data_IF_618811050511
#
_entry.id   IF_618811050511
#
_cell.length_a   1.000
_cell.length_b   1.000
_cell.length_c   1.000
_cell.angle_alpha   90.00
_cell.angle_beta   90.00
_cell.angle_gamma   90.00
#
_symmetry.space_group_name_H-M   'P 1'
#
loop_
_entity.id
_entity.type
_entity.pdbx_description
1 polymer ?
2 non-polymer ?
3 non-polymer ?
4 water ?
#
# COMPACT_ATOMS: atom_id res chain seq x y z
N UNK A 6 20.48 4.16 -19.83
CA UNK A 6 19.53 3.59 -20.84
C UNK A 6 19.12 2.18 -20.41
N UNK A 7 17.81 1.93 -20.31
CA UNK A 7 17.33 0.63 -19.85
C UNK A 7 17.35 -0.36 -21.02
N UNK A 8 17.62 -1.62 -20.73
CA UNK A 8 17.51 -2.62 -21.78
C UNK A 8 16.08 -2.71 -22.31
N UNK A 9 15.94 -3.01 -23.60
CA UNK A 9 14.63 -3.18 -24.22
C UNK A 9 13.87 -4.40 -23.69
N UNK A 10 14.59 -5.40 -23.20
CA UNK A 10 13.97 -6.58 -22.59
C UNK A 10 14.82 -7.11 -21.47
N UNK A 11 14.15 -7.72 -20.50
CA UNK A 11 14.79 -8.31 -19.34
C UNK A 11 14.08 -9.63 -19.08
N UNK A 12 14.84 -10.66 -18.73
CA UNK A 12 14.29 -11.94 -18.27
C UNK A 12 15.19 -12.49 -17.17
N UNK A 13 14.75 -12.33 -15.91
CA UNK A 13 15.57 -12.74 -14.77
C UNK A 13 15.77 -14.26 -14.68
N UNK A 14 14.97 -15.03 -15.42
CA UNK A 14 15.19 -16.48 -15.49
C UNK A 14 16.52 -16.78 -16.16
N UNK A 15 16.92 -15.96 -17.12
CA UNK A 15 18.21 -16.12 -17.81
C UNK A 15 19.41 -15.89 -16.89
N UNK A 16 19.20 -15.15 -15.80
CA UNK A 16 20.26 -14.87 -14.84
C UNK A 16 20.24 -15.84 -13.66
N UNK A 17 19.38 -16.86 -13.73
CA UNK A 17 19.29 -17.84 -12.67
C UNK A 17 18.75 -17.28 -11.36
N UNK A 18 17.90 -16.25 -11.44
CA UNK A 18 17.35 -15.61 -10.24
C UNK A 18 15.90 -15.99 -9.94
N UNK A 19 15.34 -16.95 -10.67
CA UNK A 19 13.94 -17.35 -10.50
C UNK A 19 13.83 -18.85 -10.23
N UNK A 20 13.16 -19.20 -9.15
CA UNK A 20 13.00 -20.60 -8.77
C UNK A 20 11.89 -21.25 -9.57
N UNK A 21 11.73 -22.56 -9.42
CA UNK A 21 10.64 -23.25 -10.11
C UNK A 21 9.27 -22.66 -9.73
N UNK A 22 8.32 -22.76 -10.66
CA UNK A 22 6.96 -22.35 -10.46
C UNK A 22 6.31 -23.24 -9.41
N UNK A 23 5.61 -22.60 -8.48
CA UNK A 23 4.93 -23.29 -7.40
C UNK A 23 3.41 -23.40 -7.65
N UNK A 24 2.76 -24.26 -6.86
CA UNK A 24 1.33 -24.54 -7.00
C UNK A 24 0.63 -24.26 -5.66
N UNK A 25 -0.19 -23.21 -5.62
CA UNK A 25 -0.81 -22.80 -4.35
C UNK A 25 -1.99 -23.66 -3.92
N UNK A 26 -2.58 -24.39 -4.88
CA UNK A 26 -3.75 -25.20 -4.59
C UNK A 26 -4.93 -24.37 -4.15
N UNK A 27 -5.76 -24.91 -3.26
CA UNK A 27 -6.97 -24.25 -2.83
C UNK A 27 -6.71 -23.31 -1.63
N UNK A 28 -5.50 -22.75 -1.55
CA UNK A 28 -5.14 -21.80 -0.51
C UNK A 28 -4.72 -20.50 -1.20
N UNK A 29 -5.36 -19.40 -0.80
CA UNK A 29 -5.12 -18.08 -1.39
C UNK A 29 -3.81 -17.48 -0.86
N UNK A 30 -2.70 -18.16 -1.15
CA UNK A 30 -1.39 -17.77 -0.64
C UNK A 30 -0.55 -17.07 -1.72
N UNK A 31 -1.18 -16.62 -2.80
CA UNK A 31 -0.50 -15.94 -3.90
C UNK A 31 0.45 -14.84 -3.38
N UNK A 32 0.00 -14.09 -2.39
CA UNK A 32 0.77 -13.01 -1.76
C UNK A 32 2.09 -13.53 -1.17
N UNK A 33 2.03 -14.70 -0.53
CA UNK A 33 3.22 -15.31 0.06
C UNK A 33 4.21 -15.78 -1.01
N UNK A 34 3.69 -16.36 -2.09
CA UNK A 34 4.53 -16.80 -3.21
C UNK A 34 5.19 -15.65 -3.93
N UNK A 35 4.43 -14.57 -4.12
CA UNK A 35 4.94 -13.36 -4.73
C UNK A 35 6.07 -12.80 -3.89
N UNK A 36 5.86 -12.72 -2.59
CA UNK A 36 6.90 -12.17 -1.68
C UNK A 36 8.16 -13.01 -1.66
N UNK A 37 8.03 -14.33 -1.50
CA UNK A 37 9.24 -15.17 -1.48
C UNK A 37 9.96 -15.14 -2.82
N UNK A 38 9.21 -15.09 -3.92
CA UNK A 38 9.81 -15.00 -5.22
C UNK A 38 10.70 -13.80 -5.37
N UNK A 39 10.21 -12.64 -4.90
CA UNK A 39 11.02 -11.44 -4.96
C UNK A 39 12.27 -11.60 -4.11
N UNK A 40 12.12 -12.18 -2.93
CA UNK A 40 13.28 -12.27 -2.02
C UNK A 40 14.29 -13.32 -2.53
N UNK A 41 13.78 -14.36 -3.19
CA UNK A 41 14.62 -15.43 -3.76
C UNK A 41 15.63 -14.84 -4.75
N UNK A 42 15.18 -13.87 -5.56
CA UNK A 42 16.05 -13.23 -6.54
C UNK A 42 17.15 -12.42 -5.84
N UNK A 43 16.77 -11.65 -4.84
CA UNK A 43 17.74 -10.85 -4.07
C UNK A 43 18.76 -11.74 -3.38
N UNK A 44 18.31 -12.86 -2.81
CA UNK A 44 19.19 -13.84 -2.18
C UNK A 44 20.23 -14.40 -3.18
N UNK A 45 19.79 -14.76 -4.39
CA UNK A 45 20.72 -15.17 -5.45
C UNK A 45 21.73 -14.08 -5.80
N UNK A 46 21.23 -12.86 -5.97
CA UNK A 46 22.10 -11.74 -6.29
C UNK A 46 23.15 -11.50 -5.22
N UNK A 47 22.77 -11.66 -3.97
CA UNK A 47 23.69 -11.42 -2.85
C UNK A 47 24.66 -12.59 -2.59
N UNK A 48 24.13 -13.81 -2.61
CA UNK A 48 24.91 -14.97 -2.17
C UNK A 48 25.39 -15.88 -3.29
N UNK A 49 24.83 -15.74 -4.48
CA UNK A 49 25.10 -16.64 -5.59
C UNK A 49 24.30 -17.93 -5.59
N UNK A 50 23.47 -18.14 -4.56
CA UNK A 50 22.71 -19.37 -4.45
C UNK A 50 21.23 -19.12 -4.72
N UNK A 51 20.65 -19.96 -5.60
CA UNK A 51 19.21 -19.93 -5.84
C UNK A 51 18.50 -20.93 -4.94
N UNK A 52 17.66 -20.43 -4.05
CA UNK A 52 17.02 -21.28 -3.04
C UNK A 52 15.54 -20.90 -2.91
N UNK A 53 14.64 -21.88 -3.02
CA UNK A 53 13.22 -21.62 -2.78
C UNK A 53 12.99 -21.31 -1.30
N UNK A 54 12.29 -20.21 -1.04
CA UNK A 54 11.97 -19.79 0.33
C UNK A 54 10.56 -20.19 0.71
N UNK A 55 10.29 -20.23 2.00
CA UNK A 55 9.08 -20.84 2.51
C UNK A 55 7.87 -19.92 2.50
N UNK A 56 6.99 -20.12 1.51
CA UNK A 56 5.70 -19.48 1.50
C UNK A 56 4.84 -19.87 2.70
N UNK A 57 4.95 -21.12 3.15
CA UNK A 57 4.20 -21.58 4.31
C UNK A 57 4.56 -20.79 5.57
N UNK A 58 5.83 -20.49 5.72
CA UNK A 58 6.35 -19.68 6.83
C UNK A 58 5.59 -18.34 6.88
N UNK A 59 5.37 -17.73 5.72
CA UNK A 59 4.60 -16.49 5.67
C UNK A 59 3.14 -16.72 6.03
N UNK A 60 2.53 -17.75 5.44
CA UNK A 60 1.12 -18.08 5.73
C UNK A 60 0.86 -18.29 7.22
N UNK A 61 1.78 -19.03 7.88
CA UNK A 61 1.60 -19.40 9.28
C UNK A 61 2.04 -18.31 10.27
N UNK A 62 2.97 -17.45 9.87
CA UNK A 62 3.66 -16.57 10.81
C UNK A 62 3.44 -15.08 10.55
N UNK A 63 3.28 -14.66 9.30
CA UNK A 63 2.99 -13.24 8.99
C UNK A 63 1.48 -13.11 8.96
N UNK A 64 0.87 -13.03 10.15
CA UNK A 64 -0.56 -13.20 10.28
C UNK A 64 -1.21 -11.88 10.73
N UNK A 65 -2.00 -11.91 11.80
CA UNK A 65 -2.87 -10.77 12.17
C UNK A 65 -2.10 -9.48 12.39
N UNK A 66 -0.94 -9.56 13.03
CA UNK A 66 -0.09 -8.43 13.31
C UNK A 66 0.33 -7.69 12.01
N UNK A 67 0.31 -8.44 10.90
CA UNK A 67 0.69 -7.93 9.58
C UNK A 67 -0.51 -7.68 8.65
N UNK A 68 -1.71 -7.80 9.19
CA UNK A 68 -2.95 -7.64 8.42
C UNK A 68 -3.23 -8.75 7.44
N UNK A 69 -2.52 -9.87 7.58
CA UNK A 69 -2.65 -11.01 6.68
C UNK A 69 -3.56 -12.07 7.24
N UNK A 70 -4.12 -12.88 6.35
CA UNK A 70 -5.15 -13.85 6.71
C UNK A 70 -4.85 -15.24 6.14
N UNK A 71 -3.57 -15.55 5.99
CA UNK A 71 -3.13 -16.87 5.56
C UNK A 71 -3.72 -17.26 4.21
N UNK A 72 -4.42 -18.40 4.21
CA UNK A 72 -5.07 -18.92 2.99
C UNK A 72 -6.23 -18.03 2.49
N UNK A 73 -6.62 -17.03 3.27
CA UNK A 73 -7.62 -16.06 2.86
C UNK A 73 -7.05 -14.71 2.41
N UNK A 74 -5.74 -14.65 2.16
CA UNK A 74 -5.13 -13.50 1.52
C UNK A 74 -4.18 -12.72 2.43
N UNK A 75 -3.47 -11.78 1.83
CA UNK A 75 -2.43 -11.01 2.53
C UNK A 75 -1.76 -10.02 1.59
N UNK A 76 -0.73 -9.34 2.11
CA UNK A 76 0.05 -8.36 1.37
C UNK A 76 1.50 -8.78 1.25
N UNK A 77 2.09 -8.53 0.08
CA UNK A 77 3.52 -8.76 -0.08
C UNK A 77 4.34 -7.83 0.77
N UNK A 78 3.90 -6.58 0.91
CA UNK A 78 4.71 -5.61 1.68
C UNK A 78 4.78 -5.97 3.15
N UNK A 79 3.65 -6.37 3.73
CA UNK A 79 3.62 -6.70 5.14
C UNK A 79 4.34 -8.04 5.38
N UNK A 80 4.31 -8.93 4.40
CA UNK A 80 5.16 -10.14 4.43
C UNK A 80 6.63 -9.77 4.53
N UNK A 81 7.09 -8.81 3.74
CA UNK A 81 8.47 -8.34 3.80
C UNK A 81 8.76 -7.80 5.19
N UNK A 82 7.86 -6.98 5.73
CA UNK A 82 8.08 -6.45 7.09
C UNK A 82 8.19 -7.55 8.12
N UNK A 83 7.38 -8.60 8.00
CA UNK A 83 7.48 -9.77 8.89
C UNK A 83 8.90 -10.37 8.84
N UNK A 84 9.41 -10.54 7.61
CA UNK A 84 10.76 -11.13 7.47
C UNK A 84 11.82 -10.25 8.15
N UNK A 85 11.67 -8.93 7.97
CA UNK A 85 12.55 -7.95 8.59
C UNK A 85 12.45 -8.08 10.11
N UNK A 86 11.22 -7.96 10.64
CA UNK A 86 10.98 -8.02 12.09
C UNK A 86 11.45 -9.36 12.67
N UNK A 87 11.20 -10.43 11.95
CA UNK A 87 11.56 -11.78 12.41
C UNK A 87 13.04 -12.12 12.30
N UNK A 88 13.78 -11.29 11.56
CA UNK A 88 15.20 -11.47 11.26
C UNK A 88 15.45 -12.76 10.44
N UNK A 89 14.43 -13.20 9.69
CA UNK A 89 14.64 -14.29 8.77
C UNK A 89 13.40 -14.96 8.24
N UNK A 90 13.63 -15.81 7.23
CA UNK A 90 12.61 -16.72 6.72
C UNK A 90 13.30 -18.05 6.42
N UNK A 91 12.60 -19.14 6.67
CA UNK A 91 13.11 -20.49 6.45
C UNK A 91 13.06 -20.88 4.97
N UNK A 92 13.85 -21.88 4.60
CA UNK A 92 13.77 -22.42 3.25
C UNK A 92 12.46 -23.17 3.03
N UNK A 93 12.05 -23.28 1.77
CA UNK A 93 10.94 -24.12 1.42
C UNK A 93 11.17 -25.58 1.83
N UNK A 94 12.37 -26.09 1.61
CA UNK A 94 12.66 -27.49 1.96
C UNK A 94 12.45 -27.78 3.45
N UNK A 95 12.83 -26.83 4.29
CA UNK A 95 12.73 -27.00 5.75
C UNK A 95 11.32 -26.76 6.29
N UNK A 96 10.53 -25.97 5.56
CA UNK A 96 9.23 -25.55 6.02
C UNK A 96 8.29 -25.61 4.81
N UNK A 97 7.88 -26.83 4.44
CA UNK A 97 7.21 -27.03 3.16
C UNK A 97 5.77 -26.53 3.12
N UNK A 98 5.29 -26.36 1.89
CA UNK A 98 3.96 -25.78 1.67
C UNK A 98 2.88 -26.83 1.73
N UNK A 99 1.86 -26.54 2.54
CA UNK A 99 0.77 -27.47 2.78
C UNK A 99 -0.58 -26.96 2.33
N UNK A 100 -0.65 -25.74 1.83
CA UNK A 100 -1.91 -25.17 1.34
C UNK A 100 -3.00 -25.20 2.42
N UNK A 101 -2.60 -24.91 3.65
CA UNK A 101 -3.52 -24.70 4.75
C UNK A 101 -2.87 -23.84 5.80
N UNK A 102 -3.69 -23.22 6.64
CA UNK A 102 -3.21 -22.43 7.76
C UNK A 102 -2.73 -23.39 8.85
N UNK A 103 -1.55 -23.13 9.37
CA UNK A 103 -0.99 -23.93 10.47
C UNK A 103 -0.42 -23.01 11.52
N UNK A 104 -0.07 -23.60 12.66
CA UNK A 104 0.65 -22.87 13.71
C UNK A 104 2.03 -22.44 13.20
N UNK A 105 2.49 -21.28 13.65
CA UNK A 105 3.79 -20.77 13.27
C UNK A 105 4.88 -21.70 13.77
N UNK A 106 5.72 -22.17 12.85
CA UNK A 106 6.76 -23.15 13.17
C UNK A 106 8.14 -22.65 12.74
N UNK A 107 8.29 -21.33 12.61
CA UNK A 107 9.56 -20.77 12.24
C UNK A 107 10.66 -21.23 13.20
N UNK A 108 11.81 -21.59 12.64
CA UNK A 108 13.02 -21.92 13.41
C UNK A 108 14.22 -21.33 12.71
N UNK A 109 15.02 -20.57 13.43
CA UNK A 109 16.15 -19.89 12.83
C UNK A 109 17.24 -20.86 12.34
N UNK A 110 17.23 -22.09 12.81
CA UNK A 110 18.25 -23.03 12.34
C UNK A 110 18.03 -23.41 10.88
N UNK A 111 16.81 -23.17 10.39
CA UNK A 111 16.46 -23.39 8.99
C UNK A 111 16.34 -22.09 8.17
N UNK A 112 16.82 -20.98 8.71
CA UNK A 112 16.83 -19.71 8.01
C UNK A 112 17.64 -19.80 6.72
N UNK A 113 17.03 -19.36 5.62
CA UNK A 113 17.71 -19.32 4.32
C UNK A 113 17.86 -17.90 3.76
N UNK A 114 17.14 -16.94 4.33
CA UNK A 114 17.27 -15.56 3.89
C UNK A 114 16.88 -14.60 5.01
N UNK A 115 17.33 -13.36 4.83
CA UNK A 115 16.92 -12.22 5.65
C UNK A 115 16.43 -11.12 4.69
N UNK A 116 15.91 -10.05 5.26
CA UNK A 116 15.45 -8.89 4.52
C UNK A 116 15.75 -7.69 5.42
N UNK A 117 16.30 -6.63 4.83
CA UNK A 117 16.58 -5.41 5.61
C UNK A 117 15.59 -4.28 5.36
N UNK A 118 14.92 -4.29 4.21
CA UNK A 118 14.02 -3.19 3.85
C UNK A 118 13.19 -3.62 2.63
N UNK A 119 12.16 -2.85 2.32
CA UNK A 119 11.43 -3.04 1.07
C UNK A 119 11.05 -1.66 0.56
N UNK A 120 10.72 -1.60 -0.73
CA UNK A 120 10.39 -0.36 -1.38
C UNK A 120 9.08 -0.56 -2.13
N UNK A 121 8.14 0.36 -1.94
CA UNK A 121 6.90 0.38 -2.68
C UNK A 121 7.04 1.41 -3.80
N UNK A 122 6.76 1.00 -5.03
CA UNK A 122 6.89 1.90 -6.16
C UNK A 122 5.67 2.80 -6.28
N UNK A 123 5.83 3.96 -6.93
CA UNK A 123 4.66 4.83 -7.09
C UNK A 123 3.53 4.23 -7.92
N UNK A 124 2.30 4.56 -7.53
CA UNK A 124 1.12 3.97 -8.11
C UNK A 124 1.02 4.17 -9.63
N UNK A 125 0.87 3.05 -10.34
CA UNK A 125 0.50 3.10 -11.74
C UNK A 125 1.61 3.46 -12.73
N UNK A 126 2.84 3.66 -12.24
CA UNK A 126 3.94 4.16 -13.06
C UNK A 126 4.69 2.99 -13.71
N UNK A 127 4.37 2.69 -14.95
CA UNK A 127 4.96 1.51 -15.61
C UNK A 127 6.40 1.76 -16.01
N UNK A 128 6.76 3.03 -16.22
CA UNK A 128 8.15 3.39 -16.48
C UNK A 128 9.05 3.15 -15.26
N UNK A 129 8.52 3.45 -14.07
CA UNK A 129 9.25 3.22 -12.83
C UNK A 129 9.37 1.72 -12.56
N UNK A 130 8.30 0.98 -12.88
CA UNK A 130 8.33 -0.46 -12.72
C UNK A 130 9.40 -1.06 -13.63
N UNK A 131 9.49 -0.56 -14.87
CA UNK A 131 10.48 -1.06 -15.84
C UNK A 131 11.87 -0.85 -15.30
N UNK A 132 12.11 0.33 -14.79
CA UNK A 132 13.41 0.66 -14.19
C UNK A 132 13.76 -0.28 -13.04
N UNK A 133 12.81 -0.56 -12.16
CA UNK A 133 13.05 -1.45 -11.03
C UNK A 133 13.33 -2.88 -11.47
N UNK A 134 12.55 -3.35 -12.42
CA UNK A 134 12.78 -4.70 -12.93
C UNK A 134 14.17 -4.79 -13.60
N UNK A 135 14.57 -3.75 -14.30
CA UNK A 135 15.89 -3.76 -14.98
C UNK A 135 17.03 -3.64 -13.96
N UNK A 136 16.88 -2.73 -12.99
CA UNK A 136 18.01 -2.37 -12.09
C UNK A 136 18.05 -3.05 -10.76
N UNK A 137 16.91 -3.50 -10.25
CA UNK A 137 16.83 -4.08 -8.92
C UNK A 137 16.62 -5.59 -8.93
N UNK A 138 15.70 -6.06 -9.76
CA UNK A 138 15.32 -7.47 -9.80
C UNK A 138 13.83 -7.64 -9.97
N UNK A 139 13.35 -8.88 -9.87
CA UNK A 139 11.91 -9.13 -9.94
C UNK A 139 11.13 -8.33 -8.88
N UNK A 140 9.93 -7.92 -9.25
CA UNK A 140 9.11 -7.05 -8.40
C UNK A 140 7.77 -7.71 -8.14
N UNK A 141 7.38 -7.74 -6.86
CA UNK A 141 6.09 -8.24 -6.44
C UNK A 141 5.02 -7.27 -6.88
N UNK A 142 3.95 -7.76 -7.50
CA UNK A 142 2.85 -6.90 -7.89
C UNK A 142 1.52 -7.59 -7.63
N UNK A 143 0.45 -6.81 -7.58
CA UNK A 143 -0.91 -7.35 -7.64
C UNK A 143 -1.48 -7.18 -9.04
N UNK A 144 -2.33 -8.10 -9.47
CA UNK A 144 -3.08 -7.94 -10.70
C UNK A 144 -4.53 -8.29 -10.50
N UNK A 145 -5.36 -7.77 -11.39
CA UNK A 145 -6.75 -8.20 -11.53
C UNK A 145 -6.76 -9.52 -12.33
N UNK A 146 -6.89 -10.63 -11.63
CA UNK A 146 -6.95 -11.97 -12.22
C UNK A 146 -8.34 -12.61 -12.14
N UNK A 147 -9.38 -11.79 -12.02
CA UNK A 147 -10.73 -12.32 -11.78
C UNK A 147 -11.45 -12.72 -13.09
N UNK A 148 -10.91 -12.35 -14.24
CA UNK A 148 -11.67 -12.49 -15.48
C UNK A 148 -11.44 -13.86 -16.08
N UNK A 149 -12.51 -14.48 -16.61
CA UNK A 149 -12.39 -15.86 -17.13
C UNK A 149 -11.22 -16.07 -18.11
N UNK A 150 -10.93 -15.04 -18.92
CA UNK A 150 -9.80 -15.10 -19.87
C UNK A 150 -8.44 -15.31 -19.20
N UNK A 151 -8.27 -14.85 -17.97
CA UNK A 151 -7.00 -15.03 -17.27
C UNK A 151 -6.68 -16.51 -17.05
N UNK A 152 -7.68 -17.23 -16.54
CA UNK A 152 -7.52 -18.66 -16.27
C UNK A 152 -7.19 -19.48 -17.51
N UNK A 153 -7.70 -19.04 -18.65
CA UNK A 153 -7.57 -19.75 -19.92
C UNK A 153 -6.40 -19.29 -20.77
N UNK A 154 -5.59 -18.38 -20.26
CA UNK A 154 -4.47 -17.87 -21.02
C UNK A 154 -3.48 -18.99 -21.40
N UNK A 155 -3.04 -18.99 -22.65
CA UNK A 155 -2.09 -19.98 -23.14
C UNK A 155 -0.85 -19.38 -23.80
N UNK A 156 -0.98 -18.31 -24.56
CA UNK A 156 0.15 -17.76 -25.30
C UNK A 156 -0.08 -16.33 -25.72
N UNK A 157 0.95 -15.72 -26.27
CA UNK A 157 0.83 -14.36 -26.75
C UNK A 157 0.95 -13.39 -25.58
N UNK A 158 0.40 -12.21 -25.78
CA UNK A 158 0.39 -11.14 -24.76
C UNK A 158 -1.04 -10.92 -24.32
N UNK A 159 -1.29 -11.06 -23.01
CA UNK A 159 -2.62 -11.03 -22.44
C UNK A 159 -3.12 -9.59 -22.39
N UNK A 160 -4.23 -9.37 -23.08
CA UNK A 160 -4.94 -8.09 -23.04
C UNK A 160 -6.43 -8.41 -22.94
N UNK A 161 -7.05 -7.91 -21.89
CA UNK A 161 -8.43 -8.15 -21.55
C UNK A 161 -9.13 -6.79 -21.35
N UNK A 162 -9.98 -6.36 -22.31
CA UNK A 162 -10.70 -5.08 -22.18
C UNK A 162 -11.49 -4.93 -20.89
N UNK A 163 -11.98 -6.03 -20.31
CA UNK A 163 -12.74 -5.96 -19.06
C UNK A 163 -11.86 -5.88 -17.81
N UNK A 164 -10.55 -5.92 -17.98
CA UNK A 164 -9.68 -5.85 -16.78
C UNK A 164 -9.82 -4.50 -16.10
N UNK A 165 -9.53 -4.48 -14.80
CA UNK A 165 -9.60 -3.27 -14.01
C UNK A 165 -8.30 -3.08 -13.26
N UNK A 166 -8.19 -1.95 -12.58
CA UNK A 166 -7.07 -1.73 -11.68
C UNK A 166 -7.34 -2.18 -10.25
N UNK A 167 -8.45 -2.86 -10.01
CA UNK A 167 -8.74 -3.45 -8.71
C UNK A 167 -8.05 -4.82 -8.61
N UNK A 168 -6.91 -4.84 -7.94
CA UNK A 168 -6.07 -6.04 -7.95
C UNK A 168 -6.54 -7.02 -6.89
N UNK A 169 -6.38 -8.30 -7.17
CA UNK A 169 -6.82 -9.35 -6.27
C UNK A 169 -5.89 -10.52 -6.18
N UNK A 170 -4.78 -10.48 -6.91
CA UNK A 170 -3.94 -11.66 -7.05
C UNK A 170 -2.47 -11.24 -7.06
N UNK A 171 -1.69 -11.77 -6.13
CA UNK A 171 -0.26 -11.46 -6.01
C UNK A 171 0.55 -12.31 -6.96
N UNK A 172 1.41 -11.69 -7.75
CA UNK A 172 2.27 -12.36 -8.70
C UNK A 172 3.64 -11.69 -8.72
N UNK A 173 4.55 -12.18 -9.57
CA UNK A 173 5.91 -11.68 -9.60
C UNK A 173 6.31 -11.30 -11.03
N UNK A 174 6.69 -10.04 -11.23
CA UNK A 174 7.23 -9.59 -12.51
C UNK A 174 8.70 -9.94 -12.56
N UNK A 175 9.06 -10.84 -13.49
CA UNK A 175 10.44 -11.30 -13.63
C UNK A 175 11.10 -10.80 -14.91
N UNK A 176 10.41 -9.94 -15.64
CA UNK A 176 10.96 -9.45 -16.88
C UNK A 176 9.97 -8.63 -17.65
N UNK A 177 10.40 -8.19 -18.84
CA UNK A 177 9.56 -7.47 -19.75
C UNK A 177 10.17 -7.58 -21.14
N UNK A 178 9.38 -7.25 -22.14
CA UNK A 178 9.86 -7.22 -23.52
C UNK A 178 8.80 -6.82 -24.50
N UNK A 179 8.97 -7.29 -25.73
CA UNK A 179 8.09 -6.97 -26.84
C UNK A 179 7.98 -8.25 -27.69
N UNK A 180 6.76 -8.71 -27.93
CA UNK A 180 6.50 -9.92 -28.71
C UNK A 180 5.57 -9.51 -29.85
N UNK A 181 6.10 -9.54 -31.07
CA UNK A 181 5.31 -9.24 -32.23
C UNK A 181 4.62 -7.88 -32.15
N UNK A 182 5.37 -6.89 -31.69
CA UNK A 182 4.86 -5.52 -31.60
C UNK A 182 4.02 -5.21 -30.36
N UNK A 183 3.88 -6.18 -29.46
CA UNK A 183 3.08 -5.99 -28.25
C UNK A 183 4.02 -5.98 -27.05
N UNK A 184 4.09 -4.88 -26.33
CA UNK A 184 4.95 -4.82 -25.15
C UNK A 184 4.31 -5.66 -24.05
N UNK A 185 5.13 -6.38 -23.29
CA UNK A 185 4.60 -7.17 -22.18
C UNK A 185 5.45 -7.09 -20.91
N UNK A 186 4.82 -7.47 -19.81
CA UNK A 186 5.45 -7.81 -18.57
C UNK A 186 5.47 -9.33 -18.47
N UNK A 187 6.60 -9.88 -18.07
CA UNK A 187 6.73 -11.32 -17.87
C UNK A 187 6.42 -11.63 -16.40
N UNK A 188 5.33 -12.34 -16.19
CA UNK A 188 4.78 -12.59 -14.86
C UNK A 188 4.83 -14.06 -14.50
N UNK A 189 5.44 -14.34 -13.35
CA UNK A 189 5.44 -15.65 -12.72
C UNK A 189 4.23 -15.79 -11.81
N UNK A 190 3.37 -16.76 -12.09
CA UNK A 190 2.18 -17.05 -11.27
C UNK A 190 2.48 -18.22 -10.34
N UNK A 191 1.54 -18.57 -9.46
CA UNK A 191 1.70 -19.68 -8.53
C UNK A 191 0.56 -20.68 -8.64
N UNK A 192 0.14 -20.95 -9.88
CA UNK A 192 -0.88 -21.93 -10.15
C UNK A 192 -0.28 -23.16 -10.86
N UNK A 193 0.99 -23.42 -10.63
CA UNK A 193 1.65 -24.61 -11.16
C UNK A 193 2.07 -24.42 -12.59
N UNK A 194 2.78 -25.40 -13.15
CA UNK A 194 3.26 -25.32 -14.56
C UNK A 194 2.14 -25.50 -15.61
N UNK A 195 0.96 -25.98 -15.23
CA UNK A 195 -0.16 -26.16 -16.16
C UNK A 195 -0.73 -24.83 -16.62
N UNK A 196 -0.63 -23.82 -15.75
CA UNK A 196 -1.16 -22.50 -16.08
C UNK A 196 -0.30 -21.80 -17.14
N UNK A 197 -0.94 -21.23 -18.15
CA UNK A 197 -0.24 -20.37 -19.10
C UNK A 197 0.94 -21.04 -19.79
N UNK A 198 2.04 -20.30 -19.88
CA UNK A 198 3.29 -20.77 -20.48
C UNK A 198 4.21 -21.29 -19.40
N UNK A 199 4.00 -22.54 -19.01
CA UNK A 199 4.80 -23.23 -18.00
C UNK A 199 4.77 -22.44 -16.66
N UNK A 200 3.61 -21.86 -16.37
CA UNK A 200 3.38 -21.16 -15.10
C UNK A 200 3.48 -19.66 -15.21
N UNK A 201 3.86 -19.16 -16.39
CA UNK A 201 4.06 -17.74 -16.67
C UNK A 201 2.97 -17.17 -17.55
N UNK A 202 2.77 -15.87 -17.42
CA UNK A 202 1.87 -15.12 -18.30
C UNK A 202 2.56 -13.82 -18.72
N UNK A 203 2.48 -13.54 -20.02
CA UNK A 203 2.90 -12.27 -20.55
C UNK A 203 1.70 -11.34 -20.56
N UNK A 204 1.81 -10.24 -19.81
CA UNK A 204 0.68 -9.31 -19.64
C UNK A 204 0.97 -7.97 -20.30
N UNK A 205 -0.04 -7.38 -20.91
CA UNK A 205 0.13 -6.12 -21.65
C UNK A 205 0.83 -5.04 -20.82
N UNK A 206 1.82 -4.40 -21.46
CA UNK A 206 2.64 -3.35 -20.85
C UNK A 206 2.46 -2.04 -21.62
N UNK A 207 2.50 -0.94 -20.88
CA UNK A 207 2.21 0.40 -21.40
C UNK A 207 0.86 0.49 -22.10
N UNK A 208 -0.11 -0.23 -21.56
CA UNK A 208 -1.49 -0.13 -22.00
C UNK A 208 -2.37 0.34 -20.85
N UNK A 209 -2.00 1.48 -20.28
CA UNK A 209 -2.80 2.10 -19.23
C UNK A 209 -2.89 1.31 -17.93
N UNK A 210 -1.77 0.78 -17.46
CA UNK A 210 -1.74 0.02 -16.22
C UNK A 210 -2.74 -1.13 -16.28
N UNK A 211 -2.58 -1.92 -17.33
CA UNK A 211 -3.53 -2.98 -17.63
C UNK A 211 -3.61 -4.00 -16.49
N UNK A 212 -4.84 -4.28 -16.03
CA UNK A 212 -5.07 -5.23 -14.94
C UNK A 212 -4.41 -4.80 -13.64
N UNK A 213 -4.02 -3.53 -13.55
CA UNK A 213 -3.46 -2.99 -12.31
C UNK A 213 -2.05 -3.48 -12.01
N UNK A 214 -1.36 -3.97 -13.03
CA UNK A 214 -0.06 -4.57 -12.83
C UNK A 214 0.94 -3.63 -12.12
N UNK A 215 0.86 -2.33 -12.39
CA UNK A 215 1.78 -1.36 -11.79
C UNK A 215 1.14 -0.57 -10.64
N UNK A 216 -0.02 -1.04 -10.17
CA UNK A 216 -0.75 -0.35 -9.08
C UNK A 216 0.03 -0.41 -7.77
N UNK A 217 0.42 -1.62 -7.34
CA UNK A 217 1.09 -1.80 -6.05
C UNK A 217 2.34 -2.68 -6.13
N UNK A 218 3.41 -2.17 -6.74
CA UNK A 218 4.62 -2.95 -6.89
C UNK A 218 5.55 -2.71 -5.73
N UNK A 219 6.26 -3.76 -5.31
CA UNK A 219 7.26 -3.64 -4.26
C UNK A 219 8.38 -4.66 -4.43
N UNK A 220 9.53 -4.35 -3.85
CA UNK A 220 10.62 -5.32 -3.86
C UNK A 220 11.42 -5.17 -2.57
N UNK A 221 11.92 -6.30 -2.07
CA UNK A 221 12.74 -6.34 -0.88
C UNK A 221 14.20 -6.14 -1.21
N UNK A 222 15.00 -5.83 -0.20
CA UNK A 222 16.43 -5.82 -0.33
C UNK A 222 17.09 -6.49 0.86
N UNK A 223 18.28 -7.04 0.61
CA UNK A 223 19.05 -7.71 1.65
C UNK A 223 20.33 -6.90 1.94
N UNK A 224 20.61 -6.67 3.22
CA UNK A 224 21.84 -5.95 3.64
C UNK A 224 23.06 -6.56 3.01
N UNK B 6 17.00 14.49 17.84
CA UNK B 6 16.15 14.11 19.02
C UNK B 6 14.77 14.71 18.82
N UNK B 7 13.74 13.88 18.92
CA UNK B 7 12.40 14.35 18.58
C UNK B 7 11.72 15.00 19.76
N UNK B 8 10.86 16.01 19.49
CA UNK B 8 10.10 16.59 20.57
C UNK B 8 9.20 15.57 21.21
N UNK B 9 8.93 15.75 22.51
CA UNK B 9 8.03 14.86 23.25
C UNK B 9 6.58 14.98 22.83
N UNK B 10 6.20 16.15 22.30
CA UNK B 10 4.85 16.39 21.80
C UNK B 10 4.88 17.32 20.60
N UNK B 11 3.96 17.07 19.68
CA UNK B 11 3.83 17.85 18.46
C UNK B 11 2.32 18.05 18.23
N UNK B 12 1.94 19.26 17.81
CA UNK B 12 0.57 19.58 17.43
C UNK B 12 0.61 20.57 16.26
N UNK B 13 0.39 20.04 15.04
CA UNK B 13 0.43 20.87 13.82
C UNK B 13 -0.62 21.96 13.73
N UNK B 14 -1.65 21.86 14.56
CA UNK B 14 -2.65 22.92 14.65
C UNK B 14 -2.02 24.20 15.18
N UNK B 15 -1.05 24.04 16.09
CA UNK B 15 -0.36 25.20 16.66
C UNK B 15 0.51 25.93 15.62
N UNK B 16 0.86 25.23 14.53
CA UNK B 16 1.71 25.77 13.47
C UNK B 16 0.91 26.28 12.26
N UNK B 17 -0.41 26.33 12.41
CA UNK B 17 -1.28 26.88 11.41
C UNK B 17 -1.40 26.02 10.16
N UNK B 18 -1.14 24.72 10.31
CA UNK B 18 -1.12 23.80 9.16
C UNK B 18 -2.31 22.86 9.04
N UNK B 19 -3.34 23.07 9.86
CA UNK B 19 -4.53 22.20 9.87
C UNK B 19 -5.80 23.01 9.69
N UNK B 20 -6.61 22.62 8.70
CA UNK B 20 -7.84 23.34 8.38
C UNK B 20 -8.96 22.93 9.35
N UNK B 21 -10.11 23.58 9.25
CA UNK B 21 -11.30 23.17 10.02
C UNK B 21 -11.66 21.70 9.76
N UNK B 22 -12.28 21.08 10.77
CA UNK B 22 -12.75 19.71 10.67
C UNK B 22 -13.92 19.65 9.71
N UNK B 23 -13.90 18.65 8.82
CA UNK B 23 -14.95 18.48 7.84
C UNK B 23 -15.90 17.37 8.23
N UNK B 24 -17.05 17.32 7.55
CA UNK B 24 -18.10 16.34 7.84
C UNK B 24 -18.41 15.55 6.58
N UNK B 25 -18.05 14.27 6.57
CA UNK B 25 -18.22 13.45 5.38
C UNK B 25 -19.67 13.05 5.12
N UNK B 26 -20.51 13.10 6.15
CA UNK B 26 -21.90 12.66 6.03
C UNK B 26 -21.98 11.18 5.71
N UNK B 27 -22.95 10.81 4.87
CA UNK B 27 -23.19 9.40 4.57
C UNK B 27 -22.23 8.79 3.53
N UNK B 28 -21.24 9.55 3.10
CA UNK B 28 -20.38 9.18 2.00
C UNK B 28 -19.06 8.75 2.62
N UNK B 29 -18.59 7.54 2.29
CA UNK B 29 -17.32 6.98 2.80
C UNK B 29 -16.12 7.62 2.14
N UNK B 30 -15.98 8.93 2.32
CA UNK B 30 -14.90 9.69 1.69
C UNK B 30 -13.76 10.00 2.68
N UNK B 31 -13.68 9.26 3.80
CA UNK B 31 -12.62 9.45 4.80
C UNK B 31 -11.23 9.52 4.16
N UNK B 32 -10.99 8.64 3.20
CA UNK B 32 -9.71 8.56 2.45
C UNK B 32 -9.38 9.85 1.73
N UNK B 33 -10.39 10.47 1.13
CA UNK B 33 -10.19 11.75 0.41
C UNK B 33 -9.88 12.88 1.40
N UNK B 34 -10.58 12.91 2.53
CA UNK B 34 -10.34 13.94 3.55
C UNK B 34 -8.97 13.80 4.18
N UNK B 35 -8.55 12.57 4.42
CA UNK B 35 -7.22 12.30 4.93
C UNK B 35 -6.17 12.83 3.96
N UNK B 36 -6.35 12.52 2.68
CA UNK B 36 -5.36 12.93 1.65
C UNK B 36 -5.27 14.43 1.53
N UNK B 37 -6.42 15.10 1.41
CA UNK B 37 -6.39 16.57 1.31
C UNK B 37 -5.80 17.21 2.57
N UNK B 38 -6.11 16.65 3.73
CA UNK B 38 -5.55 17.18 4.97
C UNK B 38 -4.05 17.14 5.02
N UNK B 39 -3.47 16.03 4.58
CA UNK B 39 -2.01 15.93 4.50
C UNK B 39 -1.46 16.96 3.51
N UNK B 40 -2.12 17.13 2.38
CA UNK B 40 -1.58 18.03 1.35
C UNK B 40 -1.77 19.49 1.77
N UNK B 41 -2.85 19.79 2.50
CA UNK B 41 -3.13 21.13 3.01
C UNK B 41 -1.96 21.62 3.87
N UNK B 42 -1.40 20.73 4.71
CA UNK B 42 -0.27 21.09 5.58
C UNK B 42 0.98 21.43 4.74
N UNK B 43 1.26 20.61 3.73
CA UNK B 43 2.40 20.82 2.85
C UNK B 43 2.24 22.13 2.07
N UNK B 44 1.03 22.41 1.60
CA UNK B 44 0.75 23.65 0.91
C UNK B 44 1.02 24.89 1.80
N UNK B 45 0.57 24.84 3.06
CA UNK B 45 0.88 25.90 4.04
C UNK B 45 2.40 26.07 4.21
N UNK B 46 3.10 24.97 4.37
CA UNK B 46 4.56 24.99 4.57
C UNK B 46 5.27 25.59 3.35
N UNK B 47 4.78 25.29 2.15
CA UNK B 47 5.41 25.81 0.93
C UNK B 47 5.04 27.26 0.65
N UNK B 48 3.76 27.62 0.77
CA UNK B 48 3.25 28.92 0.30
C UNK B 48 2.87 29.91 1.39
N UNK B 49 2.76 29.45 2.63
CA UNK B 49 2.27 30.29 3.71
C UNK B 49 0.75 30.43 3.77
N UNK B 50 0.01 29.80 2.86
CA UNK B 50 -1.43 29.92 2.83
C UNK B 50 -2.09 28.63 3.31
N UNK B 51 -3.03 28.76 4.25
CA UNK B 51 -3.84 27.63 4.69
C UNK B 51 -5.14 27.60 3.91
N UNK B 52 -5.31 26.57 3.08
CA UNK B 52 -6.45 26.50 2.16
C UNK B 52 -7.03 25.10 2.18
N UNK B 53 -8.34 24.98 2.42
CA UNK B 53 -9.00 23.69 2.36
C UNK B 53 -9.03 23.23 0.90
N UNK B 54 -8.58 22.00 0.68
CA UNK B 54 -8.55 21.43 -0.67
C UNK B 54 -9.76 20.54 -0.91
N UNK B 55 -10.05 20.28 -2.17
CA UNK B 55 -11.32 19.66 -2.52
C UNK B 55 -11.30 18.14 -2.38
N UNK B 56 -11.86 17.63 -1.28
CA UNK B 56 -12.13 16.20 -1.13
C UNK B 56 -13.05 15.69 -2.25
N UNK B 57 -13.99 16.54 -2.69
CA UNK B 57 -14.93 16.13 -3.74
C UNK B 57 -14.23 15.84 -5.05
N UNK B 58 -13.26 16.68 -5.39
CA UNK B 58 -12.38 16.49 -6.52
C UNK B 58 -11.79 15.07 -6.51
N UNK B 59 -11.33 14.61 -5.35
CA UNK B 59 -10.81 13.23 -5.25
C UNK B 59 -11.89 12.18 -5.44
N UNK B 60 -13.03 12.38 -4.79
CA UNK B 60 -14.14 11.43 -4.88
C UNK B 60 -14.58 11.26 -6.32
N UNK B 61 -14.71 12.38 -7.04
CA UNK B 61 -15.22 12.38 -8.40
C UNK B 61 -14.20 11.98 -9.46
N UNK B 62 -12.93 12.25 -9.22
CA UNK B 62 -11.91 12.16 -10.26
C UNK B 62 -10.84 11.11 -10.03
N UNK B 63 -10.48 10.83 -8.77
CA UNK B 63 -9.50 9.76 -8.48
C UNK B 63 -10.33 8.51 -8.28
N UNK B 64 -10.74 7.90 -9.38
CA UNK B 64 -11.76 6.87 -9.37
C UNK B 64 -11.14 5.53 -9.81
N UNK B 65 -11.73 4.87 -10.80
CA UNK B 65 -11.35 3.49 -11.17
C UNK B 65 -9.88 3.29 -11.52
N UNK B 66 -9.30 4.23 -12.25
CA UNK B 66 -7.88 4.16 -12.62
C UNK B 66 -6.95 4.18 -11.43
N UNK B 67 -7.46 4.66 -10.28
CA UNK B 67 -6.71 4.75 -9.03
C UNK B 67 -7.16 3.72 -8.00
N UNK B 68 -8.01 2.78 -8.43
CA UNK B 68 -8.54 1.75 -7.54
C UNK B 68 -9.52 2.22 -6.49
N UNK B 69 -10.00 3.46 -6.65
CA UNK B 69 -10.90 4.05 -5.69
C UNK B 69 -12.35 3.95 -6.12
N UNK B 70 -13.24 4.06 -5.15
CA UNK B 70 -14.66 3.82 -5.35
C UNK B 70 -15.53 4.93 -4.79
N UNK B 71 -14.97 6.15 -4.75
CA UNK B 71 -15.70 7.33 -4.30
C UNK B 71 -16.28 7.19 -2.90
N UNK B 72 -17.60 7.31 -2.78
CA UNK B 72 -18.28 7.19 -1.49
C UNK B 72 -18.23 5.77 -0.89
N UNK B 73 -17.77 4.80 -1.67
CA UNK B 73 -17.55 3.44 -1.17
C UNK B 73 -16.10 3.12 -0.79
N UNK B 74 -15.25 4.14 -0.76
CA UNK B 74 -13.91 3.97 -0.22
C UNK B 74 -12.80 4.21 -1.23
N UNK B 75 -11.56 4.26 -0.73
CA UNK B 75 -10.40 4.53 -1.56
C UNK B 75 -9.14 4.53 -0.76
N UNK B 76 -8.03 4.92 -1.41
CA UNK B 76 -6.69 4.96 -0.79
C UNK B 76 -6.16 6.39 -0.81
N UNK B 77 -5.51 6.81 0.28
CA UNK B 77 -4.83 8.11 0.29
C UNK B 77 -3.66 8.12 -0.70
N UNK B 78 -2.92 7.02 -0.80
CA UNK B 78 -1.75 6.99 -1.66
C UNK B 78 -2.13 7.18 -3.13
N UNK B 79 -3.18 6.51 -3.57
CA UNK B 79 -3.58 6.60 -4.96
C UNK B 79 -4.23 7.96 -5.23
N UNK B 80 -4.88 8.53 -4.21
CA UNK B 80 -5.33 9.92 -4.28
C UNK B 80 -4.15 10.88 -4.56
N UNK B 81 -3.05 10.75 -3.81
CA UNK B 81 -1.86 11.53 -4.06
C UNK B 81 -1.38 11.34 -5.51
N UNK B 82 -1.31 10.09 -5.97
CA UNK B 82 -0.86 9.84 -7.34
C UNK B 82 -1.75 10.51 -8.37
N UNK B 83 -3.06 10.49 -8.13
CA UNK B 83 -3.99 11.24 -8.98
C UNK B 83 -3.61 12.73 -9.07
N UNK B 84 -3.35 13.34 -7.92
CA UNK B 84 -3.01 14.77 -7.91
C UNK B 84 -1.74 15.02 -8.71
N UNK B 85 -0.76 14.13 -8.55
CA UNK B 85 0.50 14.20 -9.28
C UNK B 85 0.22 14.08 -10.79
N UNK B 86 -0.47 13.01 -11.19
CA UNK B 86 -0.78 12.76 -12.61
C UNK B 86 -1.61 13.90 -13.21
N UNK B 87 -2.58 14.38 -12.45
CA UNK B 87 -3.51 15.40 -12.90
C UNK B 87 -2.89 16.80 -12.97
N UNK B 88 -1.71 16.96 -12.36
CA UNK B 88 -1.01 18.23 -12.20
C UNK B 88 -1.82 19.24 -11.43
N UNK B 89 -2.65 18.76 -10.50
CA UNK B 89 -3.32 19.64 -9.58
C UNK B 89 -4.54 19.08 -8.89
N UNK B 90 -5.00 19.85 -7.90
CA UNK B 90 -6.26 19.63 -7.23
C UNK B 90 -6.87 21.01 -7.01
N UNK B 91 -8.18 21.10 -7.13
CA UNK B 91 -8.92 22.34 -6.90
C UNK B 91 -9.11 22.66 -5.42
N UNK B 92 -9.41 23.92 -5.13
CA UNK B 92 -9.78 24.30 -3.76
C UNK B 92 -11.13 23.75 -3.39
N UNK B 93 -11.34 23.55 -2.09
CA UNK B 93 -12.66 23.24 -1.59
C UNK B 93 -13.69 24.29 -1.97
N UNK B 94 -13.31 25.56 -1.90
CA UNK B 94 -14.22 26.66 -2.22
C UNK B 94 -14.75 26.55 -3.65
N UNK B 95 -13.87 26.20 -4.58
CA UNK B 95 -14.24 26.12 -6.00
C UNK B 95 -14.95 24.82 -6.38
N UNK B 96 -14.73 23.77 -5.60
CA UNK B 96 -15.23 22.43 -5.91
C UNK B 96 -15.72 21.84 -4.58
N UNK B 97 -16.88 22.33 -4.11
CA UNK B 97 -17.30 21.98 -2.75
C UNK B 97 -17.79 20.55 -2.58
N UNK B 98 -17.85 20.13 -1.32
CA UNK B 98 -18.17 18.75 -0.98
C UNK B 98 -19.66 18.53 -0.92
N UNK B 99 -20.12 17.50 -1.62
CA UNK B 99 -21.55 17.18 -1.75
C UNK B 99 -21.93 15.82 -1.17
N UNK B 100 -20.97 15.06 -0.66
CA UNK B 100 -21.25 13.75 -0.05
C UNK B 100 -22.03 12.81 -0.98
N UNK B 101 -21.66 12.84 -2.25
CA UNK B 101 -22.13 11.86 -3.21
C UNK B 101 -21.11 11.77 -4.33
N UNK B 102 -21.15 10.67 -5.07
CA UNK B 102 -20.35 10.50 -6.27
C UNK B 102 -20.93 11.40 -7.35
N UNK B 103 -20.06 12.14 -8.03
CA UNK B 103 -20.44 12.96 -9.16
C UNK B 103 -19.47 12.76 -10.29
N UNK B 104 -19.84 13.27 -11.45
CA UNK B 104 -18.94 13.32 -12.60
C UNK B 104 -17.73 14.19 -12.25
N UNK B 105 -16.58 13.82 -12.78
CA UNK B 105 -15.38 14.60 -12.57
C UNK B 105 -15.56 15.99 -13.17
N UNK B 106 -15.35 17.02 -12.34
CA UNK B 106 -15.53 18.41 -12.75
C UNK B 106 -14.26 19.21 -12.49
N UNK B 107 -13.11 18.54 -12.43
CA UNK B 107 -11.86 19.21 -12.22
C UNK B 107 -11.68 20.27 -13.29
N UNK B 108 -11.21 21.44 -12.85
CA UNK B 108 -10.83 22.50 -13.78
C UNK B 108 -9.56 23.12 -13.27
N UNK B 109 -8.56 23.21 -14.15
CA UNK B 109 -7.28 23.74 -13.76
C UNK B 109 -7.36 25.22 -13.38
N UNK B 110 -8.42 25.91 -13.82
CA UNK B 110 -8.55 27.32 -13.44
C UNK B 110 -8.82 27.52 -11.95
N UNK B 111 -9.24 26.44 -11.28
CA UNK B 111 -9.47 26.47 -9.85
C UNK B 111 -8.40 25.71 -9.03
N UNK B 112 -7.26 25.40 -9.65
CA UNK B 112 -6.18 24.66 -9.00
C UNK B 112 -5.70 25.46 -7.77
N UNK B 113 -5.61 24.78 -6.63
CA UNK B 113 -5.04 25.37 -5.37
C UNK B 113 -3.76 24.71 -4.88
N UNK B 114 -3.48 23.50 -5.36
CA UNK B 114 -2.28 22.78 -4.94
C UNK B 114 -1.85 21.82 -6.04
N UNK B 115 -0.58 21.46 -5.95
CA UNK B 115 0.01 20.37 -6.73
C UNK B 115 0.66 19.40 -5.76
N UNK B 116 1.13 18.29 -6.30
CA UNK B 116 1.85 17.31 -5.53
C UNK B 116 2.92 16.77 -6.46
N UNK B 117 4.13 16.59 -5.96
CA UNK B 117 5.20 16.02 -6.80
C UNK B 117 5.52 14.56 -6.50
N UNK B 118 5.23 14.09 -5.28
CA UNK B 118 5.56 12.75 -4.85
C UNK B 118 4.85 12.44 -3.54
N UNK B 119 4.86 11.18 -3.15
CA UNK B 119 4.40 10.79 -1.82
C UNK B 119 5.29 9.67 -1.31
N UNK B 120 5.25 9.47 0.00
CA UNK B 120 6.13 8.53 0.66
C UNK B 120 5.26 7.65 1.54
N UNK B 121 5.42 6.33 1.41
CA UNK B 121 4.75 5.36 2.27
C UNK B 121 5.76 4.90 3.31
N UNK B 122 5.39 5.03 4.59
CA UNK B 122 6.27 4.65 5.68
C UNK B 122 6.26 3.13 5.83
N UNK B 123 7.33 2.58 6.43
CA UNK B 123 7.37 1.11 6.62
C UNK B 123 6.30 0.58 7.56
N UNK B 124 5.80 -0.61 7.26
CA UNK B 124 4.66 -1.19 7.97
C UNK B 124 4.89 -1.34 9.49
N UNK B 125 3.97 -0.74 10.26
CA UNK B 125 3.90 -0.96 11.68
C UNK B 125 4.91 -0.22 12.54
N UNK B 126 5.73 0.65 11.95
CA UNK B 126 6.82 1.29 12.67
C UNK B 126 6.38 2.61 13.30
N UNK B 127 6.04 2.59 14.58
CA UNK B 127 5.52 3.81 15.25
C UNK B 127 6.60 4.84 15.51
N UNK B 128 7.84 4.37 15.62
CA UNK B 128 9.00 5.28 15.75
C UNK B 128 9.24 6.08 14.47
N UNK B 129 9.10 5.42 13.33
CA UNK B 129 9.25 6.09 12.04
C UNK B 129 8.09 7.07 11.86
N UNK B 130 6.89 6.66 12.29
CA UNK B 130 5.74 7.53 12.17
C UNK B 130 5.96 8.79 13.02
N UNK B 131 6.51 8.62 14.23
CA UNK B 131 6.76 9.78 15.12
C UNK B 131 7.72 10.75 14.45
N UNK B 132 8.78 10.21 13.86
CA UNK B 132 9.77 11.02 13.16
C UNK B 132 9.17 11.82 12.01
N UNK B 133 8.30 11.19 11.20
CA UNK B 133 7.64 11.87 10.09
C UNK B 133 6.69 12.96 10.57
N UNK B 134 5.91 12.67 11.60
CA UNK B 134 5.01 13.69 12.14
C UNK B 134 5.81 14.87 12.71
N UNK B 135 6.92 14.60 13.40
CA UNK B 135 7.75 15.70 13.95
C UNK B 135 8.44 16.51 12.86
N UNK B 136 8.98 15.82 11.85
CA UNK B 136 9.87 16.45 10.86
C UNK B 136 9.29 16.82 9.51
N UNK B 137 8.26 16.11 9.07
CA UNK B 137 7.67 16.28 7.74
C UNK B 137 6.29 17.00 7.76
N UNK B 138 5.41 16.57 8.66
CA UNK B 138 4.08 17.15 8.74
C UNK B 138 3.05 16.10 9.06
N UNK B 139 1.77 16.48 9.06
CA UNK B 139 0.71 15.51 9.26
C UNK B 139 0.81 14.34 8.28
N UNK B 140 0.49 13.14 8.78
CA UNK B 140 0.62 11.91 7.98
C UNK B 140 -0.73 11.23 7.86
N UNK B 141 -1.09 10.87 6.63
CA UNK B 141 -2.30 10.14 6.35
C UNK B 141 -2.13 8.71 6.82
N UNK B 142 -3.09 8.19 7.56
CA UNK B 142 -3.03 6.80 8.04
C UNK B 142 -4.41 6.13 7.90
N UNK B 143 -4.41 4.79 7.90
CA UNK B 143 -5.62 4.02 8.08
C UNK B 143 -5.71 3.50 9.49
N UNK B 144 -6.92 3.43 10.02
CA UNK B 144 -7.14 2.79 11.29
C UNK B 144 -8.29 1.79 11.22
N UNK B 145 -8.26 0.84 12.14
CA UNK B 145 -9.43 -0.04 12.41
C UNK B 145 -10.45 0.75 13.25
N UNK B 146 -11.50 1.25 12.59
CA UNK B 146 -12.57 1.98 13.23
C UNK B 146 -13.86 1.17 13.29
N UNK B 147 -13.76 -0.14 13.15
CA UNK B 147 -14.92 -1.04 13.06
C UNK B 147 -15.39 -1.54 14.42
N UNK B 148 -15.30 -0.71 15.45
CA UNK B 148 -15.72 -1.06 16.79
C UNK B 148 -16.61 0.06 17.32
N UNK B 149 -17.69 -0.33 18.03
CA UNK B 149 -18.59 0.69 18.61
C UNK B 149 -17.86 1.73 19.45
N UNK B 150 -16.83 1.32 20.19
CA UNK B 150 -16.11 2.25 21.05
C UNK B 150 -15.54 3.44 20.26
N UNK B 151 -15.21 3.22 18.98
CA UNK B 151 -14.70 4.30 18.12
C UNK B 151 -15.80 5.34 17.86
N UNK B 152 -16.97 4.86 17.44
CA UNK B 152 -18.15 5.71 17.23
C UNK B 152 -18.57 6.47 18.49
N UNK B 153 -18.42 5.82 19.63
CA UNK B 153 -18.86 6.37 20.90
C UNK B 153 -17.79 7.19 21.61
N UNK B 154 -16.59 7.33 21.02
CA UNK B 154 -15.51 8.06 21.65
C UNK B 154 -15.85 9.51 21.96
N UNK B 155 -15.52 9.95 23.16
CA UNK B 155 -15.77 11.33 23.57
C UNK B 155 -14.50 12.07 23.93
N UNK B 156 -13.62 11.46 24.72
CA UNK B 156 -12.41 12.13 25.19
C UNK B 156 -11.39 11.16 25.74
N UNK B 157 -10.18 11.67 25.97
CA UNK B 157 -9.10 10.87 26.53
C UNK B 157 -8.34 10.09 25.48
N UNK B 158 -7.58 9.09 25.93
CA UNK B 158 -6.74 8.33 25.02
C UNK B 158 -7.49 7.07 24.71
N UNK B 159 -7.86 6.92 23.45
CA UNK B 159 -8.63 5.77 22.97
C UNK B 159 -7.78 4.51 22.94
N UNK B 160 -8.25 3.49 23.67
CA UNK B 160 -7.68 2.16 23.64
C UNK B 160 -8.81 1.15 23.64
N UNK B 161 -8.80 0.26 22.67
CA UNK B 161 -9.84 -0.71 22.41
C UNK B 161 -9.21 -2.10 22.34
N UNK B 162 -9.42 -2.94 23.36
CA UNK B 162 -8.84 -4.30 23.39
C UNK B 162 -9.14 -5.14 22.14
N UNK B 163 -10.29 -4.92 21.53
CA UNK B 163 -10.70 -5.70 20.35
C UNK B 163 -10.14 -5.15 19.04
N UNK B 164 -9.41 -4.04 19.09
CA UNK B 164 -8.88 -3.46 17.86
C UNK B 164 -7.92 -4.40 17.17
N UNK B 165 -7.83 -4.29 15.85
CA UNK B 165 -6.97 -5.12 15.01
C UNK B 165 -6.10 -4.23 14.15
N UNK B 166 -5.17 -4.84 13.43
CA UNK B 166 -4.38 -4.07 12.46
C UNK B 166 -5.05 -4.07 11.08
N UNK B 167 -6.26 -4.59 10.96
CA UNK B 167 -6.99 -4.53 9.71
C UNK B 167 -7.67 -3.16 9.59
N UNK B 168 -7.07 -2.26 8.82
CA UNK B 168 -7.56 -0.88 8.76
C UNK B 168 -8.69 -0.71 7.74
N UNK B 169 -9.59 0.22 8.01
CA UNK B 169 -10.75 0.45 7.15
C UNK B 169 -11.19 1.90 7.13
N UNK B 170 -10.44 2.78 7.79
CA UNK B 170 -10.91 4.18 7.92
C UNK B 170 -9.72 5.11 7.81
N UNK B 171 -9.79 6.05 6.87
CA UNK B 171 -8.70 7.00 6.63
C UNK B 171 -8.79 8.22 7.50
N UNK B 172 -7.71 8.56 8.17
CA UNK B 172 -7.67 9.73 9.07
C UNK B 172 -6.31 10.42 8.92
N UNK B 173 -6.11 11.49 9.68
CA UNK B 173 -4.88 12.26 9.58
C UNK B 173 -4.24 12.42 10.94
N UNK B 174 -2.99 11.97 11.09
CA UNK B 174 -2.22 12.22 12.30
C UNK B 174 -1.61 13.61 12.22
N UNK B 175 -2.04 14.48 13.12
CA UNK B 175 -1.59 15.88 13.13
C UNK B 175 -0.72 16.19 14.34
N UNK B 176 -0.40 15.15 15.11
CA UNK B 176 0.42 15.34 16.29
C UNK B 176 0.56 14.11 17.14
N UNK B 177 1.27 14.26 18.24
CA UNK B 177 1.38 13.18 19.23
C UNK B 177 1.72 13.82 20.57
N UNK B 178 1.53 13.05 21.63
CA UNK B 178 1.91 13.48 22.95
C UNK B 178 1.66 12.42 24.01
N UNK B 179 1.44 12.89 25.24
CA UNK B 179 1.24 12.03 26.41
C UNK B 179 0.21 12.70 27.31
N UNK B 180 -0.78 11.93 27.76
CA UNK B 180 -1.74 12.40 28.75
C UNK B 180 -1.62 11.55 30.02
N UNK B 181 -1.07 12.12 31.09
CA UNK B 181 -0.92 11.38 32.35
C UNK B 181 -0.23 10.02 32.19
N UNK B 182 0.85 9.99 31.42
CA UNK B 182 1.55 8.72 31.16
C UNK B 182 0.86 7.76 30.18
N UNK B 183 -0.10 8.26 29.41
CA UNK B 183 -0.68 7.50 28.29
C UNK B 183 -0.25 8.20 26.99
N UNK B 184 0.61 7.56 26.21
CA UNK B 184 1.06 8.17 24.95
C UNK B 184 -0.05 8.09 23.91
N UNK B 185 -0.17 9.13 23.10
CA UNK B 185 -1.19 9.13 22.06
C UNK B 185 -0.70 9.70 20.74
N UNK B 186 -1.44 9.38 19.69
CA UNK B 186 -1.41 10.04 18.39
C UNK B 186 -2.62 10.98 18.35
N UNK B 187 -2.40 12.20 17.91
CA UNK B 187 -3.48 13.17 17.75
C UNK B 187 -4.03 13.04 16.32
N UNK B 188 -5.26 12.59 16.23
CA UNK B 188 -5.88 12.24 14.94
C UNK B 188 -7.06 13.16 14.59
N UNK B 189 -6.99 13.76 13.40
CA UNK B 189 -8.07 14.53 12.82
C UNK B 189 -8.97 13.58 12.03
N UNK B 190 -10.25 13.49 12.44
CA UNK B 190 -11.25 12.69 11.73
C UNK B 190 -12.05 13.59 10.78
N UNK B 191 -12.91 13.00 9.95
CA UNK B 191 -13.79 13.75 9.08
C UNK B 191 -15.25 13.40 9.32
N UNK B 192 -15.63 13.27 10.60
CA UNK B 192 -17.00 13.05 10.99
C UNK B 192 -17.59 14.30 11.68
N UNK B 193 -17.09 15.47 11.32
CA UNK B 193 -17.65 16.73 11.81
C UNK B 193 -17.14 17.12 13.18
N UNK B 194 -17.49 18.33 13.61
CA UNK B 194 -16.93 18.89 14.85
C UNK B 194 -17.59 18.35 16.12
N UNK B 195 -18.67 17.59 15.99
CA UNK B 195 -19.27 16.97 17.18
C UNK B 195 -18.70 15.60 17.52
N UNK B 196 -17.97 14.95 16.61
CA UNK B 196 -17.34 13.69 16.94
C UNK B 196 -16.18 13.88 17.92
N UNK B 197 -16.13 13.05 18.98
CA UNK B 197 -14.94 12.98 19.84
C UNK B 197 -14.60 14.33 20.45
N UNK B 198 -13.31 14.70 20.40
CA UNK B 198 -12.85 15.94 20.99
C UNK B 198 -12.91 17.01 19.91
N UNK B 199 -14.13 17.50 19.67
CA UNK B 199 -14.42 18.48 18.62
C UNK B 199 -13.79 18.15 17.25
N UNK B 200 -13.96 16.89 16.87
CA UNK B 200 -13.55 16.39 15.56
C UNK B 200 -12.30 15.54 15.59
N UNK B 201 -11.62 15.54 16.73
CA UNK B 201 -10.34 14.84 16.93
C UNK B 201 -10.50 13.62 17.84
N UNK B 202 -9.60 12.66 17.67
CA UNK B 202 -9.49 11.52 18.59
C UNK B 202 -8.01 11.35 18.93
N UNK B 203 -7.74 11.15 20.21
CA UNK B 203 -6.40 10.77 20.65
C UNK B 203 -6.34 9.27 20.78
N UNK B 204 -5.45 8.66 20.00
CA UNK B 204 -5.39 7.21 19.90
C UNK B 204 -4.09 6.63 20.48
N UNK B 205 -4.20 5.50 21.16
CA UNK B 205 -3.06 4.89 21.87
C UNK B 205 -1.83 4.76 20.96
N UNK B 206 -0.70 5.22 21.49
CA UNK B 206 0.58 5.22 20.78
C UNK B 206 1.58 4.35 21.55
N UNK B 207 2.43 3.67 20.79
CA UNK B 207 3.38 2.70 21.31
C UNK B 207 2.70 1.59 22.12
N UNK B 208 1.50 1.19 21.66
CA UNK B 208 0.80 0.05 22.22
C UNK B 208 0.64 -1.00 21.13
N UNK B 209 1.76 -1.36 20.51
CA UNK B 209 1.78 -2.45 19.53
C UNK B 209 0.97 -2.15 18.28
N UNK B 210 1.16 -0.97 17.72
CA UNK B 210 0.46 -0.58 16.49
C UNK B 210 -1.06 -0.69 16.66
N UNK B 211 -1.55 -0.05 17.71
CA UNK B 211 -2.92 -0.17 18.12
C UNK B 211 -3.86 0.33 17.04
N UNK B 212 -4.85 -0.51 16.69
CA UNK B 212 -5.83 -0.24 15.62
C UNK B 212 -5.18 -0.06 14.26
N UNK B 213 -3.94 -0.49 14.10
CA UNK B 213 -3.26 -0.42 12.81
C UNK B 213 -2.85 0.98 12.42
N UNK B 214 -2.72 1.88 13.39
CA UNK B 214 -2.48 3.28 13.07
C UNK B 214 -1.17 3.50 12.26
N UNK B 215 -0.15 2.69 12.50
CA UNK B 215 1.13 2.78 11.80
C UNK B 215 1.26 1.70 10.71
N UNK B 216 0.15 1.03 10.36
CA UNK B 216 0.18 0.00 9.31
C UNK B 216 0.52 0.60 7.93
N UNK B 217 -0.25 1.61 7.51
CA UNK B 217 -0.09 2.19 6.17
C UNK B 217 -0.08 3.72 6.19
N UNK B 218 1.00 4.31 6.72
CA UNK B 218 1.07 5.76 6.77
C UNK B 218 1.69 6.30 5.49
N UNK B 219 1.25 7.47 5.06
CA UNK B 219 1.85 8.14 3.92
C UNK B 219 1.71 9.66 4.02
N UNK B 220 2.60 10.35 3.32
CA UNK B 220 2.52 11.80 3.24
C UNK B 220 2.97 12.27 1.87
N UNK B 221 2.35 13.35 1.38
CA UNK B 221 2.70 13.95 0.11
C UNK B 221 3.76 15.02 0.27
N UNK B 222 4.39 15.39 -0.85
CA UNK B 222 5.31 16.50 -0.86
C UNK B 222 5.07 17.35 -2.10
N UNK B 223 5.35 18.64 -1.96
CA UNK B 223 5.20 19.61 -3.04
C UNK B 223 6.60 20.12 -3.47
N UNK B 224 6.85 20.16 -4.77
CA UNK B 224 8.13 20.66 -5.34
C UNK B 224 8.53 22.04 -4.86
#
# INVERSE_FOLDING_TARGET
SNPNRILPDSVDWREKGCVTEVKYQGSCGACWAFSAVGALEAQLKLKTGKLVSLSAQNLVDCSTEKYGNKGCNGGFMTTAFQYIIDNKGIDSDASYPYKAMDQKCQYDSKYRAATCSKYTELPYGREDVLKEAVANKGPVSVGVDARHPSFFLYRSGVYYEPSCTQNVNHGVLVVGYGDLNGKEYWLVKNSWGHNFGEEGYIRMARNKGNHCGIASFPSYPEIEHHHHHH
SNPNRILPDSVDWREKGCVTEVKYQGSCGACWAFSAVGALEAQLKLKTGKLVSLSAQNLVDCSTEKYGNKGCNGGFMTTAFQYIIDNKGIDSDASYPYKAMDQKCQYDSKYRAATCSKYTELPYGREDVLKEAVANKGPVSVGVDARHPSFFLYRSGVYYEPSCTQNVNHGVLVVGYGDLNGKEYWLVKNSWGHNFGEEGYIRMARNKGNHCGIASFPSYPEIEHHHHHH
#
